data_IF_745055220098
#
_entry.id   IF_745055220098
#
_cell.length_a   1.000
_cell.length_b   1.000
_cell.length_c   1.000
_cell.angle_alpha   90.00
_cell.angle_beta   90.00
_cell.angle_gamma   90.00
#
_symmetry.space_group_name_H-M   'P 1'
#
loop_
_entity.id
_entity.type
_entity.pdbx_description
1 polymer ?
#
# COMPACT_ATOMS: atom_id res chain seq x y z
N UNK A 1 27.22 -26.05 -29.68
CA UNK A 1 28.74 -25.24 -29.69
C UNK A 1 28.77 -24.26 -29.06
N UNK A 2 28.94 -23.88 -28.06
CA UNK A 2 28.89 -22.20 -27.58
C UNK A 2 30.01 -21.03 -28.78
N UNK A 3 29.52 -19.72 -28.90
CA UNK A 3 30.07 -18.96 -29.25
C UNK A 3 29.94 -17.99 -28.68
N UNK A 4 30.82 -17.71 -27.08
CA UNK A 4 31.07 -16.40 -26.45
C UNK A 4 31.08 -15.12 -27.45
N UNK A 5 30.60 -14.12 -27.52
CA UNK A 5 31.15 -12.71 -27.76
C UNK A 5 30.99 -11.92 -26.75
N UNK A 6 31.42 -11.56 -25.81
CA UNK A 6 32.09 -10.88 -25.17
C UNK A 6 32.44 -9.60 -25.56
N UNK A 7 31.96 -8.25 -25.73
CA UNK A 7 32.49 -7.13 -25.45
C UNK A 7 32.74 -6.20 -24.65
N UNK A 8 34.02 -6.14 -24.04
CA UNK A 8 33.98 -5.06 -23.21
C UNK A 8 34.70 -3.92 -24.01
N UNK A 9 33.79 -2.51 -23.81
CA UNK A 9 34.48 -1.58 -23.85
C UNK A 9 34.31 -0.12 -22.88
N UNK A 10 36.17 -0.36 -22.46
CA UNK A 10 35.95 0.72 -21.38
C UNK A 10 35.80 2.27 -22.21
N UNK A 11 35.41 3.39 -21.73
CA UNK A 11 35.99 4.80 -21.68
C UNK A 11 35.46 5.34 -20.02
N UNK A 12 36.28 5.33 -19.25
CA UNK A 12 36.30 6.25 -18.00
C UNK A 12 35.76 7.75 -18.05
N UNK A 13 34.84 7.83 -17.58
CA UNK A 13 34.81 9.24 -16.55
C UNK A 13 33.57 8.69 -15.56
N UNK A 14 34.01 8.03 -14.06
CA UNK A 14 33.28 8.42 -13.10
C UNK A 14 32.24 7.09 -12.48
N UNK A 15 33.13 6.11 -12.29
CA UNK A 15 31.82 5.00 -11.64
C UNK A 15 32.34 4.79 -10.04
N UNK A 16 31.49 5.48 -9.59
CA UNK A 16 30.80 4.88 -8.43
C UNK A 16 30.58 3.52 -8.70
N UNK A 17 31.03 2.64 -7.58
CA UNK A 17 30.38 1.20 -7.54
C UNK A 17 28.61 1.65 -7.73
N UNK A 18 27.93 0.99 -8.53
CA UNK A 18 26.34 0.95 -8.49
C UNK A 18 26.13 1.07 -6.80
N UNK A 19 25.22 1.91 -6.29
CA UNK A 19 25.03 1.54 -5.09
C UNK A 19 23.89 0.26 -4.44
N UNK A 20 24.45 -0.45 -3.23
CA UNK A 20 23.93 -1.63 -3.77
C UNK A 20 22.50 -1.67 -3.22
N UNK A 21 21.85 -0.62 -3.27
CA UNK A 21 20.51 -0.52 -2.94
C UNK A 21 19.66 -0.23 -4.47
N UNK A 22 20.50 0.02 -5.90
CA UNK A 22 20.40 -0.06 -7.31
C UNK A 22 20.87 -0.81 -7.69
N UNK A 23 19.82 -1.33 -9.34
CA UNK A 23 20.12 -2.47 -10.13
C UNK A 23 19.47 -1.89 -11.56
N UNK A 24 20.06 -2.19 -12.59
CA UNK A 24 19.61 -1.68 -13.93
C UNK A 24 19.75 -3.49 -14.36
N UNK A 25 19.19 -4.22 -15.10
CA UNK A 25 18.84 -5.14 -15.61
C UNK A 25 18.31 -4.96 -17.29
N UNK A 26 19.17 -4.89 -18.46
CA UNK A 26 18.82 -4.96 -19.62
C UNK A 26 18.82 -6.93 -20.42
N UNK A 27 17.50 -6.81 -20.82
CA UNK A 27 17.41 -8.39 -21.08
C UNK A 27 16.82 -8.18 -22.70
N UNK A 28 17.62 -9.11 -23.86
CA UNK A 28 16.88 -9.51 -24.88
C UNK A 28 16.44 -10.66 -25.22
N UNK A 29 14.94 -10.77 -25.17
CA UNK A 29 14.10 -12.05 -25.63
C UNK A 29 14.02 -12.48 -27.21
N UNK A 30 14.72 -13.61 -27.56
CA UNK A 30 14.87 -13.74 -28.82
C UNK A 30 13.79 -14.77 -29.18
N UNK A 31 12.98 -14.72 -30.86
CA UNK A 31 11.97 -15.56 -30.92
C UNK A 31 10.73 -15.18 -30.19
N UNK A 32 10.18 -13.71 -29.87
CA UNK A 32 9.31 -13.17 -29.40
C UNK A 32 7.96 -13.71 -29.81
N UNK A 33 7.68 -13.60 -31.14
CA UNK A 33 6.46 -14.24 -31.79
C UNK A 33 6.01 -15.16 -31.48
N UNK A 34 7.24 -16.17 -31.52
CA UNK A 34 6.65 -17.77 -31.25
C UNK A 34 6.73 -17.98 -29.97
N UNK A 35 6.80 -17.09 -28.87
CA UNK A 35 6.45 -17.69 -27.38
C UNK A 35 4.87 -17.31 -27.36
N UNK A 36 4.47 -18.39 -26.52
CA UNK A 36 2.98 -18.96 -26.35
C UNK A 36 2.80 -18.01 -25.09
N UNK A 37 1.35 -17.85 -24.65
CA UNK A 37 0.77 -17.25 -23.19
C UNK A 37 1.33 -17.80 -22.17
N UNK A 38 2.20 -18.37 -22.07
CA UNK A 38 3.22 -18.72 -20.79
C UNK A 38 4.03 -17.65 -20.64
N UNK A 39 4.24 -17.48 -19.01
CA UNK A 39 5.43 -16.56 -18.74
C UNK A 39 6.81 -17.01 -18.57
N UNK A 40 7.45 -15.61 -19.08
CA UNK A 40 8.79 -15.84 -19.20
C UNK A 40 9.64 -15.10 -18.42
N UNK A 41 10.71 -15.36 -18.19
CA UNK A 41 11.58 -14.75 -16.89
C UNK A 41 12.65 -14.54 -17.42
N UNK A 42 13.24 -13.63 -16.92
CA UNK A 42 14.57 -12.64 -16.94
C UNK A 42 15.31 -13.43 -15.68
N UNK A 43 16.71 -13.53 -16.19
CA UNK A 43 17.83 -13.53 -15.37
C UNK A 43 17.79 -13.13 -14.11
N UNK A 44 17.94 -13.73 -12.89
CA UNK A 44 18.45 -12.98 -11.71
C UNK A 44 19.15 -11.94 -11.42
N UNK A 45 18.56 -10.91 -11.18
CA UNK A 45 19.55 -9.75 -10.95
C UNK A 45 19.26 -9.20 -9.34
N UNK A 46 20.39 -8.72 -8.41
CA UNK A 46 20.07 -7.86 -6.95
C UNK A 46 20.43 -6.41 -6.78
N UNK A 47 19.35 -6.47 -5.93
CA UNK A 47 19.31 -4.85 -5.65
C UNK A 47 18.62 -4.74 -4.02
N UNK A 48 19.59 -4.05 -2.96
CA UNK A 48 18.92 -4.08 -2.01
C UNK A 48 19.04 -4.99 -1.25
N UNK A 49 19.94 -5.96 -1.45
CA UNK A 49 20.63 -7.44 -0.69
C UNK A 49 19.51 -8.63 -1.07
N UNK A 50 18.58 -8.13 -1.82
CA UNK A 50 17.64 -9.05 -2.51
C UNK A 50 17.25 -9.62 -3.95
N UNK A 51 16.60 -10.51 -4.02
CA UNK A 51 17.02 -11.16 -5.50
C UNK A 51 15.75 -10.88 -6.58
N UNK A 52 16.02 -10.32 -7.69
CA UNK A 52 14.89 -9.80 -8.45
C UNK A 52 14.44 -10.35 -9.62
N UNK A 53 13.71 -10.34 -10.30
CA UNK A 53 13.67 -10.87 -11.88
C UNK A 53 12.38 -10.37 -12.68
N UNK A 54 12.53 -10.45 -13.82
CA UNK A 54 11.08 -9.87 -14.61
C UNK A 54 10.52 -11.22 -14.62
N UNK A 55 9.41 -10.91 -14.84
CA UNK A 55 8.14 -11.72 -15.54
C UNK A 55 7.58 -10.66 -16.22
N UNK A 56 7.32 -11.68 -17.64
CA UNK A 56 7.45 -10.99 -19.18
C UNK A 56 5.91 -12.16 -19.37
N UNK A 57 4.80 -11.23 -19.89
CA UNK A 57 3.79 -12.20 -20.52
C UNK A 57 3.49 -11.77 -21.84
N UNK A 58 4.11 -12.46 -22.97
CA UNK A 58 4.31 -12.13 -24.79
C UNK A 58 2.94 -11.95 -25.21
N UNK A 59 2.12 -12.29 -24.55
CA UNK A 59 0.50 -12.15 -25.32
C UNK A 59 -0.31 -11.46 -24.27
N UNK A 60 0.01 -11.20 -22.90
CA UNK A 60 -0.28 -10.60 -22.53
C UNK A 60 -1.55 -11.28 -21.42
N UNK A 61 -1.88 -11.09 -19.85
CA UNK A 61 -2.74 -11.52 -19.39
C UNK A 61 -4.54 -11.47 -19.59
N UNK A 62 -4.67 -12.46 -20.72
CA UNK A 62 -5.84 -12.22 -21.60
C UNK A 62 -6.11 -10.54 -22.34
N UNK A 63 -5.17 -9.83 -22.12
CA UNK A 63 -5.41 -8.63 -22.87
C UNK A 63 -4.63 -8.42 -23.98
N UNK A 64 -4.86 -7.49 -25.18
CA UNK A 64 -4.03 -7.70 -26.47
C UNK A 64 -3.15 -6.68 -26.19
N UNK A 65 -2.41 -6.91 -25.22
CA UNK A 65 -1.40 -6.36 -24.36
C UNK A 65 0.21 -6.80 -24.14
N UNK A 66 1.67 -6.39 -23.99
CA UNK A 66 2.45 -6.86 -23.04
C UNK A 66 2.53 -6.95 -22.16
N UNK A 67 2.66 -7.61 -20.90
CA UNK A 67 2.50 -7.32 -19.81
C UNK A 67 3.74 -8.01 -19.11
N UNK A 68 4.15 -6.65 -18.15
CA UNK A 68 5.79 -6.91 -17.49
C UNK A 68 5.31 -7.09 -15.55
N UNK A 69 6.09 -7.95 -14.95
CA UNK A 69 6.18 -7.88 -13.47
C UNK A 69 7.70 -7.67 -12.83
N UNK A 70 8.22 -7.16 -11.62
CA UNK A 70 8.84 -7.42 -11.33
C UNK A 70 8.71 -8.45 -9.86
N UNK A 71 9.40 -9.40 -9.94
CA UNK A 71 9.65 -10.63 -8.68
C UNK A 71 10.22 -10.11 -8.16
N UNK A 72 10.16 -10.95 -6.57
CA UNK A 72 10.71 -11.26 -5.75
C UNK A 72 11.29 -12.89 -6.16
N UNK A 73 12.80 -13.03 -6.39
CA UNK A 73 12.63 -14.39 -7.04
C UNK A 73 12.85 -15.70 -6.08
N UNK A 74 13.38 -15.08 -4.74
CA UNK A 74 13.02 -16.24 -3.90
C UNK A 74 12.38 -15.88 -2.78
N UNK A 75 10.96 -15.48 -2.73
CA UNK A 75 10.18 -14.82 -2.12
C UNK A 75 9.86 -16.30 -0.77
N UNK A 76 9.70 -17.21 -1.61
CA UNK A 76 9.23 -18.47 -0.99
C UNK A 76 10.18 -18.94 0.55
N UNK A 77 11.32 -18.46 0.44
CA UNK A 77 12.73 -18.82 1.10
C UNK A 77 12.88 -17.50 2.27
N UNK A 78 12.16 -16.20 1.88
CA UNK A 78 12.13 -15.33 2.85
C UNK A 78 11.61 -15.37 4.15
N UNK A 79 11.71 -14.99 5.29
CA UNK A 79 11.49 -15.44 6.24
C UNK A 79 9.77 -14.69 6.28
N UNK A 80 9.10 -15.46 7.48
CA UNK A 80 7.69 -15.36 7.01
C UNK A 80 7.28 -14.00 7.91
N UNK A 81 6.44 -13.23 7.02
CA UNK A 81 6.18 -11.48 7.13
C UNK A 81 7.52 -10.72 7.15
N UNK A 82 7.91 -11.18 5.79
CA UNK A 82 9.13 -10.45 5.09
C UNK A 82 8.20 -9.20 4.41
N UNK A 83 8.95 -8.08 4.42
CA UNK A 83 8.31 -6.85 3.68
C UNK A 83 9.43 -6.19 2.78
N UNK A 84 9.62 -5.79 1.84
CA UNK A 84 10.61 -4.97 0.82
C UNK A 84 9.83 -3.76 0.25
N UNK A 85 10.33 -2.69 1.23
CA UNK A 85 10.38 -1.55 0.13
C UNK A 85 11.02 -0.78 -0.87
N UNK A 86 10.25 -1.28 -1.99
CA UNK A 86 11.07 0.07 -3.02
C UNK A 86 10.85 1.24 -3.80
N UNK A 87 12.09 2.10 -3.39
CA UNK A 87 11.51 3.18 -3.48
C UNK A 87 11.17 3.81 -5.16
N UNK A 88 11.71 3.08 -5.98
CA UNK A 88 11.06 3.18 -7.35
C UNK A 88 11.66 1.53 -8.36
N UNK A 89 10.66 1.42 -9.31
CA UNK A 89 11.20 0.78 -10.17
C UNK A 89 10.95 1.36 -11.41
N UNK A 90 11.23 0.63 -12.62
CA UNK A 90 10.87 0.77 -14.01
C UNK A 90 10.85 -0.40 -14.64
N UNK A 91 9.94 -0.61 -15.67
CA UNK A 91 9.73 -1.69 -16.73
C UNK A 91 9.10 -1.49 -18.13
N UNK A 92 10.62 -1.09 -18.53
CA UNK A 92 10.52 -0.59 -19.86
C UNK A 92 11.02 -1.47 -21.26
N UNK A 93 10.24 -1.41 -22.42
CA UNK A 93 10.39 -1.38 -23.78
C UNK A 93 11.23 -1.13 -24.16
N UNK A 94 12.66 -1.42 -24.89
CA UNK A 94 13.31 -0.53 -25.46
C UNK A 94 13.07 -0.84 -26.79
N UNK A 95 13.04 0.72 -27.08
CA UNK A 95 12.76 0.81 -29.05
C UNK A 95 14.50 1.30 -29.78
N UNK A 96 14.46 0.87 -30.76
CA UNK A 96 15.59 1.39 -31.71
C UNK A 96 15.78 2.73 -31.45
N UNK A 97 14.48 3.47 -31.28
CA UNK A 97 14.89 5.00 -31.55
C UNK A 97 14.61 5.19 -29.51
N UNK A 98 15.67 5.61 -29.28
CA UNK A 98 15.37 5.89 -27.57
C UNK A 98 14.24 6.44 -26.86
N UNK A 99 14.06 7.82 -27.78
CA UNK A 99 12.67 8.63 -27.47
C UNK A 99 11.55 7.66 -27.66
N UNK A 100 11.59 6.65 -28.24
CA UNK A 100 9.93 6.14 -28.38
C UNK A 100 10.20 4.81 -27.50
N UNK A 101 11.14 4.76 -26.24
CA UNK A 101 11.29 3.66 -25.27
C UNK A 101 10.02 3.84 -24.78
N UNK A 102 9.13 2.85 -24.22
CA UNK A 102 8.27 2.63 -23.37
C UNK A 102 8.31 2.27 -22.33
N UNK A 103 8.23 3.25 -21.58
CA UNK A 103 8.86 3.27 -19.72
C UNK A 103 7.54 3.34 -19.03
N UNK A 104 7.34 2.02 -18.26
CA UNK A 104 6.26 2.11 -16.44
C UNK A 104 7.05 2.35 -15.59
N UNK A 105 7.02 3.21 -15.04
CA UNK A 105 7.31 3.52 -13.60
C UNK A 105 6.08 3.22 -12.69
N UNK A 106 6.92 2.74 -11.02
CA UNK A 106 5.87 2.65 -9.99
C UNK A 106 7.49 3.12 -9.15
N UNK A 107 6.48 3.76 -7.67
CA UNK A 107 6.86 4.47 -7.02
C UNK A 107 6.62 3.66 -5.72
N UNK A 108 7.24 3.84 -4.48
CA UNK A 108 6.99 3.52 -3.11
C UNK A 108 6.08 2.09 -2.95
N UNK A 109 6.51 1.27 -3.37
CA UNK A 109 5.96 0.11 -3.64
C UNK A 109 6.74 -1.00 -2.57
N UNK A 110 5.49 -1.88 -2.15
CA UNK A 110 6.06 -2.74 -0.79
C UNK A 110 5.51 -4.38 -1.36
N UNK A 111 6.94 -4.81 -1.45
CA UNK A 111 6.47 -5.99 -1.79
C UNK A 111 6.50 -7.39 -0.20
N UNK A 112 5.37 -7.91 -0.30
CA UNK A 112 5.66 -8.65 0.77
C UNK A 112 4.88 -10.29 0.92
N UNK A 113 4.91 -11.38 1.63
CA UNK A 113 4.35 -12.59 1.74
C UNK A 113 3.10 -12.71 0.61
N UNK A 114 1.72 -11.93 0.43
CA UNK A 114 1.21 -12.12 -0.39
C UNK A 114 0.82 -11.25 -1.53
N UNK A 115 1.99 -10.80 -1.84
CA UNK A 115 2.26 -9.39 -3.27
C UNK A 115 3.89 -9.54 -3.46
N UNK A 116 4.76 -10.91 -4.04
CA UNK A 116 5.36 -10.86 -4.45
C UNK A 116 6.11 -10.85 -5.70
N UNK A 117 4.79 -10.06 -6.47
CA UNK A 117 5.17 -9.63 -7.76
C UNK A 117 3.95 -8.39 -7.98
N UNK A 118 4.90 -7.61 -8.83
CA UNK A 118 3.92 -6.19 -9.42
C UNK A 118 4.65 -5.46 -10.71
N UNK A 119 3.26 -4.92 -10.99
CA UNK A 119 3.95 -4.44 -12.54
C UNK A 119 2.60 -4.13 -13.18
N UNK A 120 2.79 -4.19 -14.37
CA UNK A 120 1.95 -3.41 -15.44
C UNK A 120 0.86 -4.76 -16.50
N UNK A 121 0.06 -5.24 -16.56
CA UNK A 121 -1.02 -5.75 -17.13
C UNK A 121 -0.54 -4.93 -18.81
N UNK A 122 -0.95 -3.73 -18.82
CA UNK A 122 -0.94 -2.88 -19.81
C UNK A 122 0.53 -2.34 -20.52
N UNK A 123 1.88 -2.73 -20.66
CA UNK A 123 2.92 -1.94 -20.70
C UNK A 123 3.11 -1.27 -22.32
N UNK A 124 2.46 -1.99 -23.43
CA UNK A 124 2.78 -1.86 -24.92
C UNK A 124 1.48 -2.30 -25.27
N UNK A 125 0.76 -2.19 -26.43
CA UNK A 125 -0.52 -2.79 -27.35
C UNK A 125 0.87 -3.95 -28.09
N UNK A 126 -0.11 -4.99 -28.29
CA UNK A 126 0.21 -6.19 -28.96
C UNK A 126 0.78 -5.86 -30.90
N UNK A 127 -0.51 -5.05 -31.26
CA UNK A 127 -0.25 -4.39 -32.79
C UNK A 127 0.79 -3.36 -32.70
N UNK A 128 1.21 -2.63 -31.51
CA UNK A 128 2.10 -1.72 -31.60
C UNK A 128 3.81 -2.66 -31.44
N UNK A 129 3.48 -3.20 -30.50
CA UNK A 129 4.81 -4.31 -30.48
C UNK A 129 5.23 -4.82 -31.35
N UNK A 130 4.15 -5.62 -32.67
CA UNK A 130 4.42 -6.52 -33.71
C UNK A 130 4.73 -5.80 -34.62
N UNK A 131 4.53 -4.47 -34.95
CA UNK A 131 4.39 -3.78 -35.94
C UNK A 131 5.82 -3.15 -36.10
N UNK A 132 6.43 -3.80 -38.05
CA UNK A 132 8.11 -3.69 -37.56
C UNK A 132 8.16 -2.43 -38.46
N UNK A 133 7.59 -1.26 -38.39
CA UNK A 133 7.70 -0.02 -38.32
C UNK A 133 7.38 0.44 -37.23
N UNK A 134 7.17 0.32 -36.04
CA UNK A 134 7.80 0.68 -34.85
C UNK A 134 8.98 0.83 -34.04
N UNK A 135 9.36 -0.30 -34.01
CA UNK A 135 11.28 -0.91 -33.83
C UNK A 135 11.28 -1.03 -32.67
N UNK A 136 10.02 -1.74 -31.91
CA UNK A 136 10.29 -2.73 -30.94
C UNK A 136 10.61 -3.61 -31.09
N UNK A 137 10.20 -4.45 -32.17
CA UNK A 137 10.72 -6.10 -32.82
C UNK A 137 12.10 -5.97 -33.29
N UNK A 138 13.12 -6.23 -33.11
CA UNK A 138 13.90 -6.38 -34.17
C UNK A 138 14.91 -7.80 -34.26
N UNK A 139 14.36 -8.05 -35.76
CA UNK A 139 14.80 -9.62 -35.84
C UNK A 139 13.87 -10.59 -35.28
N UNK A 140 12.93 -10.36 -34.28
CA UNK A 140 11.67 -11.21 -33.68
C UNK A 140 12.66 -11.19 -32.33
N UNK A 141 13.16 -10.14 -32.12
CA UNK A 141 13.68 -9.97 -30.52
C UNK A 141 13.10 -8.90 -30.35
N UNK A 142 12.79 -8.87 -28.92
CA UNK A 142 12.03 -7.77 -28.26
C UNK A 142 13.54 -7.54 -26.74
N UNK A 143 13.67 -6.20 -26.53
CA UNK A 143 14.13 -6.01 -25.58
C UNK A 143 13.78 -5.24 -24.57
N UNK A 144 14.24 -5.36 -23.44
CA UNK A 144 13.73 -4.94 -21.92
C UNK A 144 14.11 -4.69 -21.09
N UNK A 145 14.17 -4.04 -20.20
CA UNK A 145 14.54 -3.24 -19.03
C UNK A 145 14.11 -2.50 -18.36
N UNK A 146 14.83 -3.18 -16.78
CA UNK A 146 14.35 -3.15 -15.35
C UNK A 146 15.31 -2.17 -14.51
N UNK A 147 14.35 -1.24 -14.06
CA UNK A 147 15.43 -0.37 -13.17
C UNK A 147 15.19 -0.39 -11.36
N UNK A 148 15.86 -0.78 -10.29
CA UNK A 148 14.88 -0.78 -9.33
C UNK A 148 15.91 -0.11 -8.01
N UNK A 149 15.18 0.54 -7.31
CA UNK A 149 16.30 1.47 -6.09
C UNK A 149 15.02 0.84 -4.62
N UNK A 150 16.02 0.16 -3.86
CA UNK A 150 15.29 -0.13 -2.87
C UNK A 150 15.63 0.96 -1.52
N UNK A 151 14.96 0.92 -0.61
CA UNK A 151 14.72 1.78 0.44
C UNK A 151 16.15 1.03 1.33
N UNK A 152 17.24 1.50 1.12
CA UNK A 152 18.33 1.00 2.45
C UNK A 152 17.98 1.42 3.64
N UNK A 153 17.01 1.95 4.41
CA UNK A 153 16.65 2.21 5.38
C UNK A 153 15.92 1.58 6.22
N UNK A 154 15.19 0.04 6.03
CA UNK A 154 14.34 -0.41 6.50
C UNK A 154 14.97 -1.91 6.51
N UNK A 155 15.85 -2.27 7.29
CA UNK A 155 16.25 -3.19 7.99
C UNK A 155 15.56 -3.55 9.52
N UNK A 156 14.40 -3.85 9.28
CA UNK A 156 13.61 -3.82 10.44
C UNK A 156 13.54 -5.13 11.31
N UNK A 157 14.38 -5.73 12.64
CA UNK A 157 14.66 -6.78 13.24
C UNK A 157 13.35 -6.21 13.83
N UNK A 158 12.76 -7.87 13.99
CA UNK A 158 11.92 -8.37 14.90
C UNK A 158 10.99 -7.64 15.98
N UNK A 159 9.83 -8.01 16.20
CA UNK A 159 9.05 -8.64 16.99
C UNK A 159 8.17 -9.51 17.28
N UNK A 160 8.77 -11.12 17.81
CA UNK A 160 7.81 -11.90 17.85
C UNK A 160 6.77 -11.64 18.98
N UNK A 161 5.55 -11.64 19.33
CA UNK A 161 4.55 -11.63 20.17
C UNK A 161 4.07 -12.83 20.26
N UNK A 162 4.11 -14.28 21.04
CA UNK A 162 2.51 -15.19 21.50
C UNK A 162 1.67 -14.08 22.27
N UNK A 163 0.28 -14.38 22.09
CA UNK A 163 0.00 -14.53 23.26
C UNK A 163 -0.98 -15.07 22.46
N UNK A 164 -1.60 -16.33 22.96
CA UNK A 164 -3.16 -16.94 23.70
C UNK A 164 -4.26 -16.13 23.57
N UNK A 165 -5.42 -16.83 22.48
CA UNK A 165 -6.54 -16.50 22.85
C UNK A 165 -7.66 -17.72 22.05
N UNK A 166 -7.90 -18.32 22.82
CA UNK A 166 -9.09 -19.16 22.72
C UNK A 166 -10.12 -18.76 21.57
N UNK A 167 -10.46 -19.90 20.68
CA UNK A 167 -12.15 -19.11 20.00
C UNK A 167 -13.46 -19.56 21.11
N UNK A 168 -14.25 -18.80 21.10
CA UNK A 168 -15.56 -19.08 21.32
C UNK A 168 -16.37 -18.41 19.87
N UNK A 169 -17.30 -19.54 19.71
CA UNK A 169 -18.07 -19.42 18.50
C UNK A 169 -19.15 -18.03 18.62
N UNK A 170 -19.56 -17.62 17.56
CA UNK A 170 -20.70 -17.17 17.14
C UNK A 170 -21.25 -17.05 15.32
N UNK A 171 -21.55 -18.34 15.00
CA UNK A 171 -21.86 -18.31 13.38
C UNK A 171 -22.29 -16.96 12.72
N UNK A 172 -22.04 -16.96 11.65
CA UNK A 172 -23.17 -16.54 10.72
C UNK A 172 -22.83 -16.88 9.20
N UNK A 173 -23.68 -18.45 9.03
CA UNK A 173 -23.25 -19.05 8.05
C UNK A 173 -24.05 -18.12 6.66
N UNK A 174 -23.85 -17.74 5.26
CA UNK A 174 -24.61 -17.18 4.33
C UNK A 174 -23.94 -18.22 3.16
N UNK A 175 -25.42 -19.03 3.24
CA UNK A 175 -25.67 -20.21 2.11
C UNK A 175 -24.75 -20.42 0.74
N UNK A 176 -24.25 -21.31 0.42
CA UNK A 176 -23.60 -21.52 -0.96
C UNK A 176 -24.36 -22.76 -1.28
N UNK A 177 -25.51 -23.22 -0.81
CA UNK A 177 -25.82 -24.66 -1.25
C UNK A 177 -26.77 -24.54 -2.61
N UNK A 178 -26.28 -23.67 -3.26
CA UNK A 178 -27.54 -24.05 -4.42
C UNK A 178 -26.58 -24.78 -5.68
N UNK A 179 -25.91 -24.70 -5.70
CA UNK A 179 -24.39 -25.64 -7.07
C UNK A 179 -23.80 -26.32 -6.59
N UNK A 180 -23.97 -26.97 -5.24
CA UNK A 180 -23.43 -28.13 -4.96
C UNK A 180 -24.06 -29.58 -5.91
N UNK A 181 -25.46 -29.46 -5.91
CA UNK A 181 -26.23 -30.55 -6.35
C UNK A 181 -25.92 -30.69 -8.17
N UNK A 182 -25.62 -29.63 -8.66
CA UNK A 182 -25.03 -29.55 -9.57
C UNK A 182 -23.59 -30.28 -10.19
N UNK A 183 -23.04 -29.68 -9.29
CA UNK A 183 -21.18 -30.44 -9.40
C UNK A 183 -21.38 -31.70 -9.85
N UNK A 184 -22.13 -32.31 -8.69
CA UNK A 184 -22.19 -33.78 -8.76
C UNK A 184 -22.84 -34.63 -9.60
N UNK A 185 -23.60 -33.70 -10.12
CA UNK A 185 -23.95 -34.70 -11.32
C UNK A 185 -23.26 -34.38 -12.68
N UNK A 186 -22.81 -33.34 -13.08
CA UNK A 186 -21.86 -33.36 -13.81
C UNK A 186 -20.82 -33.93 -13.79
N UNK A 187 -20.26 -34.30 -12.42
CA UNK A 187 -19.00 -35.39 -12.57
C UNK A 187 -19.26 -36.79 -12.59
N UNK A 188 -20.38 -36.99 -12.28
CA UNK A 188 -21.27 -38.71 -12.47
C UNK A 188 -21.57 -38.78 -13.67
N UNK A 189 -21.66 -37.50 -15.08
CA UNK A 189 -21.49 -38.02 -16.03
C UNK A 189 -20.42 -38.28 -16.82
N UNK A 190 -19.22 -37.18 -16.24
CA UNK A 190 -18.11 -37.19 -17.21
C UNK A 190 -17.30 -38.75 -16.89
N UNK A 191 -17.94 -39.83 -16.32
CA UNK A 191 -16.86 -40.77 -15.53
C UNK A 191 -17.59 -42.32 -16.23
N UNK A 192 -18.84 -41.73 -16.49
CA UNK A 192 -19.63 -42.96 -17.44
C UNK A 192 -19.42 -43.01 -19.18
N UNK A 193 -19.21 -44.61 -19.20
CA UNK A 193 -18.19 -45.50 -20.31
C UNK A 193 -19.16 -45.47 -21.38
N UNK A 194 -18.25 -45.55 -22.93
CA UNK A 194 -18.58 -45.68 -23.92
C UNK A 194 -19.77 -46.14 -25.10
N UNK A 195 -19.84 -45.33 -25.54
CA UNK A 195 -20.76 -46.04 -26.64
C UNK A 195 -20.77 -45.92 -28.18
N UNK A 196 -20.63 -46.82 -28.98
CA UNK A 196 -20.16 -47.00 -30.35
C UNK A 196 -20.94 -46.37 -31.03
N UNK A 197 -20.55 -45.73 -32.36
CA UNK A 197 -21.02 -45.15 -33.32
C UNK A 197 -22.45 -46.10 -34.03
N UNK A 198 -23.30 -45.36 -34.65
CA UNK A 198 -24.37 -45.32 -35.76
C UNK A 198 -25.19 -44.84 -35.92
N UNK A 199 -25.00 -43.76 -37.23
CA UNK A 199 -26.22 -43.25 -38.07
C UNK A 199 -27.05 -42.26 -37.06
N UNK A 200 -26.79 -41.14 -37.66
CA UNK A 200 -27.43 -39.84 -38.56
C UNK A 200 -26.50 -38.89 -38.90
N UNK A 201 -27.07 -38.28 -39.95
CA UNK A 201 -26.38 -37.01 -40.95
C UNK A 201 -27.64 -36.22 -40.99
N UNK A 202 -26.85 -34.69 -41.24
CA UNK A 202 -27.37 -33.22 -41.02
C UNK A 202 -28.39 -32.92 -39.98
N UNK A 203 -28.23 -31.72 -39.57
CA UNK A 203 -28.03 -30.34 -40.44
C UNK A 203 -27.05 -29.26 -39.87
N UNK A 204 -26.51 -28.74 -40.73
CA UNK A 204 -25.19 -27.83 -40.53
C UNK A 204 -25.44 -26.91 -39.40
N UNK A 205 -23.86 -26.25 -38.48
CA UNK A 205 -23.35 -25.76 -37.65
C UNK A 205 -22.13 -25.81 -37.80
N UNK A 206 -21.44 -24.70 -37.20
CA UNK A 206 -19.94 -24.88 -37.54
C UNK A 206 -19.27 -26.26 -37.33
N UNK A 207 -18.87 -27.37 -38.27
CA UNK A 207 -18.19 -28.58 -37.79
C UNK A 207 -16.95 -28.15 -36.97
N UNK A 208 -17.60 -28.43 -35.50
CA UNK A 208 -16.24 -28.22 -34.75
C UNK A 208 -15.25 -30.10 -34.98
N UNK A 209 -13.89 -29.75 -34.89
CA UNK A 209 -13.45 -31.46 -35.21
C UNK A 209 -13.75 -32.17 -34.11
N UNK A 210 -13.03 -33.39 -34.41
CA UNK A 210 -13.00 -34.43 -33.23
C UNK A 210 -12.33 -34.27 -32.48
N UNK A 211 -10.42 -33.78 -32.66
CA UNK A 211 -9.89 -32.86 -31.73
C UNK A 211 -10.38 -31.58 -30.99
N UNK A 212 -10.94 -30.84 -31.46
CA UNK A 212 -11.65 -29.83 -30.95
C UNK A 212 -12.71 -29.97 -29.68
N UNK A 213 -13.41 -31.10 -29.95
CA UNK A 213 -14.28 -31.31 -28.87
C UNK A 213 -13.44 -32.62 -27.89
N UNK A 214 -12.47 -33.21 -28.02
CA UNK A 214 -11.95 -33.85 -26.97
C UNK A 214 -10.93 -32.94 -26.17
N UNK A 215 -10.08 -31.92 -26.99
CA UNK A 215 -9.41 -31.08 -26.44
C UNK A 215 -10.53 -29.72 -25.14
N UNK A 216 -11.69 -29.59 -25.68
CA UNK A 216 -13.05 -29.06 -24.92
C UNK A 216 -13.32 -30.04 -23.38
N UNK A 217 -13.47 -31.13 -23.94
CA UNK A 217 -13.88 -32.11 -22.68
C UNK A 217 -12.68 -32.17 -21.39
N UNK A 218 -11.60 -31.87 -22.18
CA UNK A 218 -10.36 -31.95 -21.29
C UNK A 218 -9.76 -30.38 -20.40
N UNK A 219 -10.13 -29.74 -21.11
CA UNK A 219 -10.22 -28.46 -20.42
C UNK A 219 -11.08 -28.11 -19.51
N UNK A 220 -12.05 -28.76 -19.89
CA UNK A 220 -13.62 -28.64 -18.69
C UNK A 220 -13.50 -29.47 -17.87
N UNK A 221 -13.10 -30.67 -17.50
CA UNK A 221 -12.16 -31.43 -16.43
C UNK A 221 -11.18 -30.49 -15.57
N UNK A 222 -10.20 -29.84 -16.57
CA UNK A 222 -9.29 -29.35 -15.58
C UNK A 222 -10.05 -27.81 -15.32
N UNK A 223 -10.87 -27.08 -15.49
CA UNK A 223 -11.54 -26.15 -14.69
C UNK A 223 -12.58 -26.52 -14.05
N UNK A 224 -12.90 -28.11 -13.47
CA UNK A 224 -13.65 -28.50 -12.43
C UNK A 224 -12.53 -29.02 -11.59
N UNK A 225 -11.54 -29.13 -11.68
CA UNK A 225 -10.69 -29.48 -10.33
C UNK A 225 -9.84 -28.48 -9.29
N UNK A 226 -10.55 -26.73 -9.76
CA UNK A 226 -9.84 -25.94 -9.05
C UNK A 226 -10.46 -24.89 -8.59
N UNK A 227 -10.91 -24.41 -7.60
CA UNK A 227 -11.76 -23.48 -6.95
C UNK A 227 -12.32 -22.00 -8.16
N UNK A 228 -13.12 -21.58 -7.92
CA UNK A 228 -13.86 -21.33 -9.03
C UNK A 228 -13.32 -19.96 -9.06
N UNK A 229 -12.77 -19.34 -7.85
CA UNK A 229 -11.68 -17.70 -7.59
C UNK A 229 -10.71 -18.04 -8.48
N UNK A 230 -10.22 -19.29 -8.40
CA UNK A 230 -8.41 -19.48 -9.39
C UNK A 230 -8.87 -19.48 -10.68
N UNK A 231 -10.23 -20.14 -11.31
CA UNK A 231 -11.06 -20.16 -12.34
C UNK A 231 -11.13 -19.25 -12.76
N UNK A 232 -10.90 -17.73 -12.29
CA UNK A 232 -11.67 -16.29 -12.21
C UNK A 232 -10.28 -16.05 -12.64
N UNK A 233 -9.65 -15.69 -11.75
CA UNK A 233 -8.07 -15.41 -11.00
C UNK A 233 -7.15 -16.00 -12.63
N UNK A 234 -7.48 -16.79 -12.88
CA UNK A 234 -6.55 -17.27 -13.82
C UNK A 234 -6.75 -17.17 -15.25
N UNK A 235 -8.21 -16.26 -15.86
CA UNK A 235 -8.37 -16.30 -16.85
C UNK A 235 -9.11 -17.30 -17.29
N UNK A 236 -9.03 -18.65 -16.53
CA UNK A 236 -9.82 -19.82 -17.48
C UNK A 236 -11.29 -19.56 -17.39
N UNK A 237 -12.50 -18.65 -16.99
CA UNK A 237 -13.71 -18.22 -16.98
C UNK A 237 -13.68 -18.59 -18.66
N UNK A 238 -13.18 -17.56 -19.64
CA UNK A 238 -13.47 -17.86 -21.11
C UNK A 238 -13.07 -19.31 -22.01
N UNK A 239 -12.06 -19.75 -20.98
CA UNK A 239 -11.93 -21.54 -21.28
C UNK A 239 -12.62 -22.14 -21.30
N UNK A 240 -13.61 -21.90 -19.72
CA UNK A 240 -14.90 -23.23 -19.14
C UNK A 240 -16.20 -22.30 -20.21
N UNK A 241 -16.29 -21.16 -20.46
CA UNK A 241 -17.59 -20.80 -21.39
C UNK A 241 -17.09 -21.45 -22.34
N UNK A 242 -16.23 -21.68 -23.35
CA UNK A 242 -15.98 -21.80 -24.86
C UNK A 242 -15.80 -23.55 -24.68
N UNK A 243 -15.29 -24.18 -23.93
CA UNK A 243 -15.44 -25.23 -23.88
C UNK A 243 -16.82 -25.88 -23.58
N UNK A 244 -17.41 -25.40 -22.42
CA UNK A 244 -19.38 -25.74 -22.23
C UNK A 244 -19.96 -25.52 -23.58
N UNK A 245 -19.86 -24.23 -24.07
CA UNK A 245 -20.71 -23.86 -25.29
C UNK A 245 -20.18 -25.01 -26.55
N UNK A 246 -19.15 -25.48 -26.77
CA UNK A 246 -18.33 -26.67 -27.71
C UNK A 246 -19.00 -27.87 -27.57
N UNK A 247 -19.43 -28.46 -26.09
CA UNK A 247 -19.95 -29.56 -25.99
C UNK A 247 -21.48 -29.60 -25.90
N UNK A 248 -22.09 -28.29 -25.23
CA UNK A 248 -23.46 -28.00 -25.89
C UNK A 248 -23.60 -28.12 -27.36
N UNK A 249 -22.75 -27.86 -28.38
CA UNK A 249 -23.30 -28.06 -29.43
C UNK A 249 -22.76 -29.14 -30.18
N UNK A 250 -22.40 -30.08 -28.76
CA UNK A 250 -21.81 -31.15 -29.94
C UNK A 250 -22.77 -31.94 -29.45
N UNK A 251 -23.84 -31.92 -28.13
CA UNK A 251 -24.47 -32.79 -27.93
C UNK A 251 -24.30 -33.73 -27.04
N UNK A 252 -22.88 -33.35 -26.41
CA UNK A 252 -22.34 -33.97 -25.24
C UNK A 252 -23.10 -34.11 -23.73
N UNK A 253 -24.69 -33.59 -23.74
CA UNK A 253 -25.27 -33.01 -22.12
C UNK A 253 -26.73 -33.95 -23.03
N UNK A 254 -26.64 -34.81 -21.55
CA UNK A 254 -28.22 -35.22 -21.38
C UNK A 254 -28.89 -34.42 -22.05
N UNK A 255 -30.29 -34.17 -22.53
CA UNK A 255 -31.54 -33.43 -22.89
C UNK A 255 -32.22 -32.64 -21.63
N UNK A 256 -32.25 -33.34 -20.73
CA UNK A 256 -33.17 -32.71 -19.44
C UNK A 256 -32.08 -31.68 -18.92
N UNK A 257 -30.60 -31.32 -18.97
CA UNK A 257 -29.85 -30.62 -18.74
C UNK A 257 -29.22 -29.24 -19.55
N UNK A 258 -30.02 -29.54 -20.79
CA UNK A 258 -29.02 -28.58 -21.64
C UNK A 258 -29.97 -26.99 -21.63
N UNK A 259 -30.62 -26.83 -21.20
CA UNK A 259 -31.63 -25.49 -20.86
C UNK A 259 -31.01 -24.84 -19.59
N UNK A 260 -30.65 -25.62 -18.65
CA UNK A 260 -29.81 -24.83 -17.61
C UNK A 260 -28.51 -24.66 -17.96
N UNK A 261 -28.01 -25.73 -18.49
CA UNK A 261 -26.40 -25.45 -18.41
C UNK A 261 -26.56 -23.94 -20.06
N UNK A 262 -27.24 -24.33 -21.01
CA UNK A 262 -27.60 -22.66 -21.71
C UNK A 262 -27.71 -21.67 -20.60
N UNK A 263 -28.47 -21.60 -19.99
CA UNK A 263 -28.65 -20.63 -19.26
C UNK A 263 -27.77 -20.11 -18.32
N UNK A 264 -26.95 -20.90 -17.95
CA UNK A 264 -25.75 -20.71 -17.02
C UNK A 264 -24.64 -19.71 -17.70
N UNK A 265 -24.19 -20.54 -19.24
CA UNK A 265 -23.29 -20.07 -19.49
C UNK A 265 -23.61 -18.63 -20.34
N UNK A 266 -25.06 -18.66 -20.47
CA UNK A 266 -25.51 -16.89 -20.46
C UNK A 266 -25.18 -16.33 -19.93
N UNK A 267 -25.37 -16.73 -18.96
CA UNK A 267 -24.94 -15.63 -17.28
C UNK A 267 -23.59 -16.01 -16.73
N UNK A 268 -23.26 -16.32 -17.64
CA UNK A 268 -21.43 -16.99 -16.68
C UNK A 268 -20.89 -15.56 -16.76
N UNK A 269 -20.39 -15.12 -17.90
CA UNK A 269 -19.51 -13.87 -17.87
C UNK A 269 -19.92 -12.73 -17.23
N UNK A 270 -21.44 -12.50 -16.71
CA UNK A 270 -21.98 -11.59 -16.31
C UNK A 270 -21.74 -12.10 -14.29
N UNK A 271 -21.93 -13.22 -14.29
CA UNK A 271 -21.56 -13.60 -13.01
C UNK A 271 -19.99 -13.16 -12.49
N UNK A 272 -19.13 -13.41 -13.59
CA UNK A 272 -17.76 -13.74 -13.21
C UNK A 272 -17.38 -11.96 -13.11
N UNK A 273 -17.59 -10.97 -13.62
CA UNK A 273 -17.58 -9.52 -13.74
C UNK A 273 -18.59 -9.23 -12.26
N UNK A 274 -19.29 -9.57 -12.08
CA UNK A 274 -19.70 -9.13 -10.68
C UNK A 274 -19.06 -9.27 -9.29
N UNK A 275 -18.35 -10.87 -9.60
CA UNK A 275 -17.67 -11.48 -8.89
C UNK A 275 -16.59 -10.80 -8.15
N UNK A 276 -15.80 -10.14 -9.37
CA UNK A 276 -14.77 -9.67 -9.49
C UNK A 276 -14.93 -7.97 -8.97
N UNK A 277 -15.84 -7.33 -9.26
CA UNK A 277 -16.30 -5.81 -8.59
C UNK A 277 -16.74 -6.25 -7.44
N UNK A 278 -17.27 -7.37 -6.63
CA UNK A 278 -17.61 -7.51 -5.67
C UNK A 278 -16.34 -7.91 -4.92
N UNK A 279 -15.37 -8.39 -5.19
CA UNK A 279 -14.03 -8.75 -4.54
C UNK A 279 -13.17 -7.89 -4.39
N UNK A 280 -13.26 -6.67 -5.84
CA UNK A 280 -12.29 -5.56 -5.35
C UNK A 280 -12.90 -4.66 -4.56
N UNK A 281 -14.53 -4.94 -4.42
CA UNK A 281 -15.00 -3.90 -3.01
C UNK A 281 -14.86 -4.35 -2.06
N UNK A 282 -14.77 -5.15 -1.31
CA UNK A 282 -14.32 -6.10 -0.93
C UNK A 282 -12.71 -5.22 -0.12
N UNK A 283 -12.11 -5.67 -0.80
CA UNK A 283 -10.38 -5.41 -0.84
C UNK A 283 -9.94 -3.94 -0.57
N UNK A 284 -11.01 -3.24 -0.95
CA UNK A 284 -10.99 -1.10 -0.69
C UNK A 284 -11.74 -1.24 0.70
N UNK A 285 -12.92 -2.05 1.03
CA UNK A 285 -13.23 -1.54 2.35
C UNK A 285 -12.67 -2.49 3.22
N UNK A 286 -11.80 -3.31 2.79
CA UNK A 286 -10.75 -4.30 4.09
C UNK A 286 -9.76 -3.05 4.27
N UNK A 287 -9.14 -2.36 3.34
CA UNK A 287 -8.39 -1.71 3.60
C UNK A 287 -8.38 0.31 4.32
N UNK A 288 -10.00 0.20 4.15
CA UNK A 288 -10.56 1.47 4.65
C UNK A 288 -10.55 0.80 5.92
N UNK A 289 -10.57 0.01 6.58
CA UNK A 289 -10.94 -0.65 8.05
C UNK A 289 -9.95 -0.65 8.69
N UNK A 290 -8.19 -0.94 7.81
CA UNK A 290 -7.31 -1.21 8.65
C UNK A 290 -6.82 0.41 8.35
N UNK A 291 -6.86 1.27 7.81
CA UNK A 291 -6.76 3.06 7.62
C UNK A 291 -8.19 3.45 8.69
N UNK A 292 -9.18 2.79 8.97
CA UNK A 292 -9.55 3.52 10.04
C UNK A 292 -9.17 3.48 11.43
N UNK A 293 -8.73 2.09 11.63
CA UNK A 293 -7.96 1.20 13.00
C UNK A 293 -6.39 2.16 13.49
N UNK A 294 -6.11 2.33 12.60
CA UNK A 294 -4.48 3.04 12.72
C UNK A 294 -4.95 4.33 13.41
N UNK A 295 -5.42 4.97 12.04
CA UNK A 295 -5.93 6.33 12.52
C UNK A 295 -6.76 6.85 14.07
N UNK A 296 -7.27 5.64 14.13
CA UNK A 296 -7.86 5.42 15.76
C UNK A 296 -6.71 5.10 16.95
N UNK A 297 -5.93 4.46 16.73
CA UNK A 297 -4.49 4.30 17.30
C UNK A 297 -3.78 5.92 17.48
N UNK A 298 -3.47 6.58 16.68
CA UNK A 298 -2.78 7.36 16.67
C UNK A 298 -3.61 8.29 17.31
N UNK A 299 -4.82 8.45 17.09
CA UNK A 299 -5.56 9.56 17.97
C UNK A 299 -5.77 8.86 19.24
N UNK A 300 -5.32 7.89 19.87
CA UNK A 300 -5.56 7.44 20.65
C UNK A 300 -3.69 8.04 21.77
N UNK A 301 -2.97 8.19 20.63
CA UNK A 301 -1.24 8.00 21.14
C UNK A 301 -0.75 9.46 21.59
N UNK A 302 -1.43 10.64 20.31
CA UNK A 302 -2.05 11.58 20.76
C UNK A 302 -2.74 12.55 21.68
N UNK A 303 -3.59 12.00 22.00
CA UNK A 303 -4.52 12.26 23.38
C UNK A 303 -4.27 11.65 24.76
N UNK A 304 -3.20 10.84 24.99
CA UNK A 304 -2.77 10.08 25.63
C UNK A 304 -1.50 10.74 26.14
N UNK A 305 -0.72 10.84 24.83
CA UNK A 305 0.98 11.00 25.17
C UNK A 305 1.49 12.63 24.75
N UNK A 306 0.31 13.19 24.06
CA UNK A 306 0.97 14.64 23.80
C UNK A 306 -0.53 15.34 24.34
N UNK A 307 -1.70 15.36 24.46
CA UNK A 307 -2.78 16.57 24.82
C UNK A 307 -2.68 16.56 26.27
N UNK A 308 -2.72 15.35 27.07
CA UNK A 308 -2.98 15.33 28.49
C UNK A 308 -2.04 15.71 29.46
N UNK A 309 -0.63 15.58 29.18
CA UNK A 309 0.14 15.95 29.79
C UNK A 309 0.21 17.44 29.54
N UNK A 310 0.34 17.62 28.37
CA UNK A 310 0.29 19.22 28.26
C UNK A 310 -0.47 20.21 29.14
N UNK A 311 -2.11 19.76 29.09
CA UNK A 311 -3.12 20.11 29.42
C UNK A 311 -3.08 20.17 30.92
N UNK A 312 -2.51 19.19 31.53
CA UNK A 312 -2.20 19.14 33.45
C UNK A 312 -1.38 20.40 33.39
N UNK A 313 -0.25 20.36 32.44
CA UNK A 313 0.99 21.54 32.79
C UNK A 313 0.15 22.80 32.73
N UNK A 314 -0.50 23.14 32.02
CA UNK A 314 -1.22 24.20 31.21
C UNK A 314 -2.61 24.66 32.82
N UNK A 315 -3.14 23.48 33.52
CA UNK A 315 -4.03 23.61 34.69
C UNK A 315 -3.00 23.64 35.83
N UNK A 316 -1.51 23.30 35.71
CA UNK A 316 -0.86 23.60 36.80
C UNK A 316 -0.38 25.08 36.74
N UNK A 317 0.30 25.56 35.42
CA UNK A 317 0.46 27.25 35.60
C UNK A 317 -0.49 28.09 35.79
N UNK A 318 -1.96 28.14 35.61
CA UNK A 318 -3.35 28.67 35.91
C UNK A 318 -3.15 28.54 37.33
N UNK A 319 -2.89 27.51 38.01
CA UNK A 319 -2.92 27.25 39.90
C UNK A 319 -1.84 28.59 40.14
N UNK A 320 -0.83 28.83 39.77
CA UNK A 320 -0.11 29.09 39.98
C UNK A 320 0.13 30.55 39.92
N UNK A 321 -0.70 30.93 38.73
CA UNK A 321 -1.23 32.58 38.54
C UNK A 321 -1.48 33.11 39.10
N UNK A 322 -3.16 31.82 39.54
CA UNK A 322 -3.78 32.55 40.98
C UNK A 322 -3.42 33.12 42.15
N UNK A 323 -2.36 32.05 42.42
CA UNK A 323 -1.39 32.03 44.05
C UNK A 323 -0.70 33.33 43.77
N UNK A 324 -0.24 33.47 42.96
CA UNK A 324 0.87 34.75 43.08
C UNK A 324 0.01 36.49 42.31
N UNK A 325 -1.16 35.98 41.96
CA UNK A 325 -2.07 37.46 41.88
C UNK A 325 -3.12 37.20 43.44
N UNK A 326 -2.84 36.65 44.07
CA UNK A 326 -3.24 36.54 45.53
C UNK A 326 -2.21 37.16 46.60
N UNK A 327 -0.87 36.82 46.21
CA UNK A 327 0.52 37.04 47.01
C UNK A 327 0.52 38.85 46.56
N UNK A 328 0.45 39.22 45.18
CA UNK A 328 0.73 40.47 44.82
C UNK A 328 -0.63 41.62 45.62
N UNK A 329 -1.74 41.10 45.54
CA UNK A 329 -2.87 41.75 46.28
C UNK A 329 -2.24 42.25 47.43
N UNK A 330 -1.78 41.31 48.20
CA UNK A 330 -1.84 41.06 49.54
C UNK A 330 -0.15 42.37 49.92
N UNK A 331 0.62 42.02 48.96
CA UNK A 331 1.75 42.81 49.37
C UNK A 331 1.61 44.27 49.31
N UNK A 332 0.34 44.64 47.65
CA UNK A 332 0.13 45.99 47.51
C UNK A 332 -0.39 46.07 48.53
N UNK A 333 -1.60 45.72 49.38
CA UNK A 333 -2.34 46.06 50.72
C UNK A 333 -1.05 46.67 51.74
N UNK A 334 -0.59 45.63 52.18
CA UNK A 334 0.80 46.12 53.06
C UNK A 334 1.69 47.28 52.55
N UNK A 335 1.99 47.34 51.56
CA UNK A 335 2.32 48.86 51.13
C UNK A 335 1.86 50.16 51.49
N UNK A 336 0.37 49.63 50.70
CA UNK A 336 -0.48 50.82 51.18
C UNK A 336 -0.56 51.52 52.81
N UNK A 337 -0.20 50.12 53.47
CA UNK A 337 -0.67 50.53 54.64
C UNK A 337 0.51 51.07 55.33
N UNK A 338 1.80 50.18 55.32
CA UNK A 338 3.38 51.09 55.42
C UNK A 338 3.28 52.76 55.09
N UNK A 339 2.98 53.08 53.69
CA UNK A 339 2.61 54.24 52.98
C UNK A 339 1.47 55.50 53.69
N UNK A 340 0.90 54.92 54.54
CA UNK A 340 0.17 55.69 55.43
C UNK A 340 1.04 55.93 56.83
N UNK A 341 1.39 54.93 57.36
CA UNK A 341 1.92 55.14 58.71
C UNK A 341 3.78 55.84 58.68
N UNK A 342 4.17 55.79 57.36
CA UNK A 342 5.11 57.25 56.76
C UNK A 342 4.33 58.10 56.78
N UNK A 343 3.94 58.66 56.56
CA UNK A 343 2.99 60.00 56.17
C UNK A 343 2.72 60.50 57.66
N UNK A 344 1.88 59.69 58.24
CA UNK A 344 1.91 60.26 59.74
C UNK A 344 3.06 60.43 60.28
N UNK A 345 4.65 59.39 60.11
CA UNK A 345 5.69 59.96 61.31
C UNK A 345 5.86 61.09 60.70
N UNK A 346 6.18 61.36 58.80
CA UNK A 346 6.54 62.66 58.60
C UNK A 346 5.59 63.83 58.99
N UNK A 347 5.10 63.88 59.43
CA UNK A 347 3.97 65.22 60.12
C UNK A 347 4.20 65.16 61.07
N UNK A 348 4.10 64.06 61.80
CA UNK A 348 4.86 63.86 63.30
C UNK A 348 6.24 64.66 63.68
N UNK A 349 6.96 64.31 63.04
CA UNK A 349 8.83 65.09 62.56
C UNK A 349 8.49 66.29 62.12
N UNK A 350 7.65 66.61 61.65
CA UNK A 350 7.62 67.88 61.28
C UNK A 350 7.24 68.83 61.77
N UNK A 351 5.86 68.52 63.06
CA UNK A 351 5.13 69.10 64.24
C UNK A 351 6.49 69.37 64.91
N UNK A 352 7.21 68.40 65.69
CA UNK A 352 8.68 68.39 66.37
C UNK A 352 9.07 69.62 65.90
N UNK A 353 9.74 69.47 64.48
CA UNK A 353 10.76 70.07 63.91
C UNK A 353 10.12 71.78 64.54
N UNK A 354 8.70 72.12 64.07
CA UNK A 354 8.20 73.51 64.04
C UNK A 354 8.67 73.67 65.63
N UNK A 355 7.87 72.73 66.36
CA UNK A 355 8.33 72.93 67.96
C UNK A 355 9.60 73.67 68.08
N UNK A 356 10.49 72.76 68.17
CA UNK A 356 12.11 72.86 68.56
C UNK A 356 12.31 74.16 67.73
N UNK A 357 12.22 74.43 66.66
CA UNK A 357 12.60 76.01 66.52
C UNK A 357 11.58 77.08 67.26
N UNK A 358 10.80 76.91 67.43
CA UNK A 358 10.09 78.30 68.69
C UNK A 358 10.38 77.98 69.30
N UNK A 359 10.74 77.15 70.45
CA UNK A 359 11.43 77.01 71.97
C UNK A 359 12.87 77.72 71.77
N UNK A 360 13.53 77.00 70.82
CA UNK A 360 15.10 77.76 70.28
C UNK A 360 14.89 79.30 70.31
N UNK A 361 13.55 79.69 69.61
CA UNK A 361 13.89 81.09 69.31
C UNK A 361 13.25 82.27 70.76
N UNK A 362 12.77 81.08 71.39
CA UNK A 362 11.99 81.80 72.67
C UNK A 362 13.06 82.12 73.71
N UNK A 363 13.82 80.83 73.41
CA UNK A 363 14.84 80.70 74.50
C UNK A 363 16.09 81.54 74.09
N UNK A 364 16.63 82.02 72.81
CA UNK A 364 17.26 82.92 72.43
C UNK A 364 16.88 84.72 72.66
N UNK A 365 15.19 84.65 72.73
CA UNK A 365 14.77 85.76 73.49
C UNK A 365 14.67 86.14 74.85
N UNK A 366 14.69 84.93 75.56
CA UNK A 366 14.60 85.29 77.01
C UNK A 366 16.51 85.32 77.65
N UNK A 367 17.27 84.74 76.81
CA UNK A 367 18.62 84.93 77.06
C UNK A 367 19.27 86.78 76.91
N UNK A 368 18.37 87.29 75.88
CA UNK A 368 18.35 88.45 75.71
C UNK A 368 17.74 89.39 76.44
N UNK A 369 16.59 89.26 76.91
CA UNK A 369 16.13 90.14 78.18
C UNK A 369 17.05 89.58 79.37
N UNK A 370 17.30 88.40 79.61
CA UNK A 370 17.89 88.46 81.11
C UNK A 370 19.23 88.88 81.13
N UNK A 371 19.93 89.27 79.70
CA UNK A 371 21.05 90.36 79.73
C UNK A 371 20.59 91.66 79.96
N UNK A 372 19.43 92.35 79.00
CA UNK A 372 19.04 93.55 79.51
C UNK A 372 18.42 94.01 80.86
N UNK A 373 17.66 92.75 81.62
CA UNK A 373 17.58 93.03 83.12
C UNK A 373 18.54 93.17 84.05
N UNK A 374 19.52 92.49 83.74
CA UNK A 374 20.55 92.52 84.48
C UNK A 374 21.81 93.83 84.21
N UNK A 375 21.41 94.56 83.18
CA UNK A 375 22.51 96.22 83.30
C UNK A 375 21.81 97.14 83.75
N UNK A 376 19.99 97.17 83.92
CA UNK A 376 19.47 98.17 84.98
C UNK A 376 19.66 97.82 86.02
#
# INVERSE_FOLDING_TARGET
MMILVAQAKDTSTGNSAPPMDYARLRCTIENFSKLDCNNHYSDIFYAGGYKWKIQIVPKGNYVDFLSMYLVVADSKTLPLGWSICVKFFTLSVINQNPELTVENEAKNHVFNDNGESWGFHTVIPLSELNDPSKGFLVRDACTVEVEVRVNSEEHVKRKNKEADQKPTSSETKRTTSKFDPLFVDIQSILEGESFKPDKFVSSFGPSWTIEEIICSKDIFKQCLDIDLDNVIQLGRDFELKKSLSILLSSNAFPKNVVDEITKFVANFVQSCEQYEVAKQDLREVLEKEKSIDDQKNAMKELSSNKFLPVRKQAECVDQEVDELESQLTERKAKKARLSLVLEVLADQANALKQSLVRDEEDHVKFCVLKKTRQRR
#
